data_IF_006201688148
#
_entry.id   IF_006201688148
#
_cell.length_a   1.000
_cell.length_b   1.000
_cell.length_c   1.000
_cell.angle_alpha   90.00
_cell.angle_beta   90.00
_cell.angle_gamma   90.00
#
_symmetry.space_group_name_H-M   'P 1'
#
loop_
_entity.id
_entity.type
_entity.pdbx_description
1 polymer ?
#
# COMPACT_ATOMS: atom_id res chain seq x y z
N UNK A 1 5.71 4.21 -35.86
CA UNK A 1 6.51 3.35 -35.21
C UNK A 1 8.08 3.91 -34.48
N UNK A 2 7.77 4.60 -33.38
CA UNK A 2 9.08 4.88 -32.70
C UNK A 2 9.32 4.35 -30.97
N UNK A 3 10.46 2.96 -31.03
CA UNK A 3 10.11 2.25 -29.76
C UNK A 3 11.78 3.28 -29.05
N UNK A 4 11.03 3.58 -27.99
CA UNK A 4 12.02 4.34 -27.11
C UNK A 4 12.09 3.13 -26.26
N UNK A 5 13.35 3.18 -25.86
CA UNK A 5 14.09 2.59 -24.95
C UNK A 5 14.19 2.67 -23.95
N UNK A 6 13.98 2.19 -22.47
CA UNK A 6 13.53 3.15 -21.58
C UNK A 6 14.73 3.65 -20.72
N UNK A 7 15.15 5.15 -20.81
CA UNK A 7 16.44 5.29 -19.70
C UNK A 7 16.34 5.27 -18.90
N UNK A 8 16.71 4.06 -17.68
CA UNK A 8 17.14 4.88 -16.29
C UNK A 8 17.83 5.84 -16.16
N UNK A 9 16.39 6.79 -15.27
CA UNK A 9 16.65 8.12 -15.03
C UNK A 9 15.44 8.55 -14.39
N UNK A 10 15.67 9.04 -13.35
CA UNK A 10 14.97 9.94 -11.89
C UNK A 10 14.35 11.00 -12.88
N UNK A 11 13.11 10.36 -13.73
CA UNK A 11 12.04 11.02 -14.57
C UNK A 11 11.11 11.53 -13.76
N UNK A 12 10.42 12.11 -12.87
CA UNK A 12 9.55 13.32 -12.23
C UNK A 12 8.43 12.38 -11.79
N UNK A 13 8.75 12.24 -10.32
CA UNK A 13 7.35 11.49 -9.66
C UNK A 13 6.28 12.89 -9.58
N UNK A 14 6.48 13.52 -10.26
CA UNK A 14 5.67 14.99 -9.99
C UNK A 14 4.24 15.07 -10.78
N UNK A 15 4.34 14.46 -11.59
CA UNK A 15 3.02 14.52 -12.76
C UNK A 15 2.17 13.42 -12.28
N UNK A 16 2.30 12.15 -11.28
CA UNK A 16 1.08 11.02 -11.39
C UNK A 16 1.01 11.00 -10.08
N UNK A 17 -0.43 11.71 -9.76
CA UNK A 17 -1.51 11.47 -8.57
C UNK A 17 -2.17 10.50 -8.40
N UNK A 18 -2.66 9.77 -7.15
CA UNK A 18 -3.45 8.61 -7.16
C UNK A 18 -4.91 9.54 -7.51
N UNK A 19 -5.95 8.48 -7.80
CA UNK A 19 -7.10 9.28 -7.86
C UNK A 19 -8.07 9.53 -6.59
N UNK A 20 -8.39 10.48 -6.62
CA UNK A 20 -9.34 11.72 -5.23
C UNK A 20 -7.97 11.10 -4.21
N UNK A 21 -6.67 11.53 -4.36
CA UNK A 21 -5.84 11.89 -3.40
C UNK A 21 -6.20 12.15 -2.44
N UNK A 22 -6.84 13.56 -2.58
CA UNK A 22 -6.97 14.44 -1.35
C UNK A 22 -8.07 14.09 -0.46
N UNK A 23 -9.27 13.34 -1.04
CA UNK A 23 -10.25 12.80 -0.13
C UNK A 23 -10.05 10.92 0.13
N UNK A 24 -8.59 10.42 -0.53
CA UNK A 24 -8.31 9.38 -0.03
C UNK A 24 -7.08 9.26 1.37
N UNK A 25 -6.59 10.83 1.26
CA UNK A 25 -5.50 11.32 2.35
C UNK A 25 -6.62 11.64 3.58
N UNK A 26 -8.21 11.97 3.23
CA UNK A 26 -8.48 12.73 4.22
C UNK A 26 -9.08 11.53 5.12
N UNK A 27 -9.83 10.56 4.24
CA UNK A 27 -10.58 9.04 5.12
C UNK A 27 -9.43 8.73 5.52
N UNK A 28 -8.04 8.52 5.58
CA UNK A 28 -7.17 7.82 5.90
C UNK A 28 -6.72 8.45 7.48
N UNK A 29 -6.59 10.01 7.45
CA UNK A 29 -6.75 10.65 8.52
C UNK A 29 -7.88 10.52 9.58
N UNK A 30 -8.91 10.68 8.86
CA UNK A 30 -10.17 10.28 9.56
C UNK A 30 -10.44 9.12 10.59
N UNK A 31 -10.05 7.87 9.78
CA UNK A 31 -10.17 6.67 10.41
C UNK A 31 -8.93 6.67 11.62
N UNK A 32 -7.38 7.02 11.12
CA UNK A 32 -6.62 7.02 12.51
C UNK A 32 -7.07 8.28 13.47
N UNK A 33 -7.87 9.36 14.00
CA UNK A 33 -8.25 10.08 14.44
C UNK A 33 -9.44 8.84 15.43
N UNK A 34 -9.84 7.92 14.64
CA UNK A 34 -11.42 7.67 15.68
C UNK A 34 -10.62 6.29 15.94
N UNK A 35 -9.57 5.51 15.54
CA UNK A 35 -9.07 4.81 16.02
C UNK A 35 -8.16 4.93 17.18
N UNK A 36 -7.42 6.44 17.68
CA UNK A 36 -6.59 6.77 18.53
C UNK A 36 -7.70 7.51 19.20
N UNK A 37 -8.71 8.18 19.35
CA UNK A 37 -9.85 8.39 20.08
C UNK A 37 -10.42 7.00 20.61
N UNK A 38 -10.72 6.22 20.37
CA UNK A 38 -11.24 4.85 21.21
C UNK A 38 -10.27 3.99 21.87
N UNK A 39 -9.14 4.28 21.18
CA UNK A 39 -8.10 3.11 21.49
C UNK A 39 -8.31 1.68 21.42
N UNK A 40 -9.19 1.18 20.77
CA UNK A 40 -9.50 -0.63 20.44
C UNK A 40 -8.15 -1.32 20.87
N UNK A 41 -8.62 -2.72 21.37
CA UNK A 41 -7.47 -3.89 21.25
C UNK A 41 -7.70 -4.40 20.09
N UNK A 42 -9.17 -4.16 19.27
CA UNK A 42 -9.43 -5.36 17.89
C UNK A 42 -10.62 -4.29 17.45
N UNK A 43 -9.99 -4.52 16.20
CA UNK A 43 -10.94 -3.50 14.66
C UNK A 43 -11.26 -4.50 14.19
N UNK A 44 -12.72 -3.78 13.13
CA UNK A 44 -13.58 -5.18 12.76
C UNK A 44 -13.58 -3.23 11.64
N UNK A 45 -13.26 -3.51 10.21
CA UNK A 45 -13.55 -2.92 9.08
C UNK A 45 -14.57 -3.39 8.29
N UNK A 46 -15.89 -3.05 7.53
CA UNK A 46 -16.64 -3.40 7.36
C UNK A 46 -17.11 -2.70 5.40
N UNK A 47 -17.06 -2.68 4.66
CA UNK A 47 -17.45 -2.23 3.23
C UNK A 47 -16.01 -1.11 2.76
N UNK A 48 -16.21 -0.72 1.90
CA UNK A 48 -14.82 0.09 1.04
C UNK A 48 -14.09 -0.88 -0.02
N UNK A 49 -13.28 -0.24 -0.58
CA UNK A 49 -12.23 -1.11 -1.10
C UNK A 49 -11.00 -1.44 0.09
N UNK A 50 -9.36 -1.62 -0.62
CA UNK A 50 -8.29 -2.66 0.28
C UNK A 50 -7.54 -1.43 0.87
N UNK A 51 -8.18 -0.27 0.58
CA UNK A 51 -7.96 1.11 1.56
C UNK A 51 -8.12 1.22 2.65
N UNK A 52 -9.27 0.82 3.16
CA UNK A 52 -9.63 0.86 4.44
C UNK A 52 -9.12 0.19 5.72
N UNK A 53 -7.88 -1.08 4.91
CA UNK A 53 -7.20 -1.55 5.76
C UNK A 53 -5.88 -0.84 6.12
N UNK A 54 -5.80 0.72 5.23
CA UNK A 54 -4.26 0.92 5.49
C UNK A 54 -4.17 1.69 7.10
N UNK A 55 -5.07 2.16 7.43
CA UNK A 55 -4.95 3.40 9.14
C UNK A 55 -5.43 2.19 10.37
N UNK A 56 -5.73 0.61 9.51
CA UNK A 56 -5.95 -0.04 10.99
C UNK A 56 -5.04 -0.36 11.10
N UNK A 57 -3.74 -0.96 9.74
CA UNK A 57 -2.22 -1.95 9.83
C UNK A 57 -1.78 -1.32 10.42
N UNK A 58 -1.54 -0.13 10.68
CA UNK A 58 -1.22 0.85 11.01
C UNK A 58 -0.79 1.11 12.40
N UNK A 59 -2.53 1.67 12.67
CA UNK A 59 -2.68 1.25 14.31
C UNK A 59 -2.44 -0.01 14.68
N UNK A 60 -3.06 -0.76 14.65
CA UNK A 60 -2.80 -2.01 15.34
C UNK A 60 -1.10 -2.55 15.63
N UNK A 61 -0.26 -2.66 14.30
CA UNK A 61 1.17 -2.87 14.57
C UNK A 61 1.99 -1.61 15.60
N UNK A 62 1.50 -0.44 15.45
CA UNK A 62 1.75 0.70 16.48
C UNK A 62 1.79 0.06 18.19
N UNK A 63 0.59 -0.35 17.95
CA UNK A 63 0.01 -0.87 19.30
C UNK A 63 0.36 -2.40 20.02
N UNK A 64 0.90 -3.23 19.24
CA UNK A 64 0.99 -4.76 19.57
C UNK A 64 2.52 -4.59 18.94
N UNK A 65 3.71 -4.98 19.97
CA UNK A 65 5.19 -6.23 19.16
C UNK A 65 5.38 -6.96 18.11
N UNK A 66 3.96 -7.75 18.17
CA UNK A 66 4.00 -8.89 17.08
C UNK A 66 2.87 -9.07 16.88
N UNK A 67 2.94 -8.32 15.45
CA UNK A 67 1.90 -7.77 14.07
C UNK A 67 1.96 -8.77 12.59
N UNK A 68 1.43 -10.07 13.09
CA UNK A 68 1.59 -10.23 11.68
C UNK A 68 0.33 -10.08 10.36
N UNK A 69 0.48 -10.00 8.95
CA UNK A 69 -0.49 -9.63 8.44
C UNK A 69 -0.56 -10.89 7.47
N UNK A 70 -2.46 -11.20 7.48
CA UNK A 70 -2.79 -12.29 6.37
C UNK A 70 -3.60 -11.54 5.51
N UNK A 71 -2.90 -11.47 4.08
CA UNK A 71 -3.27 -10.67 2.93
C UNK A 71 -4.33 -11.68 2.15
N UNK A 72 -5.95 -12.13 2.45
CA UNK A 72 -6.52 -13.23 1.60
C UNK A 72 -7.14 -12.29 0.44
N UNK A 73 -6.21 -12.29 -0.18
CA UNK A 73 -7.37 -11.21 -1.79
C UNK A 73 -6.50 -11.74 -3.16
N UNK A 74 -7.34 -11.35 -4.01
CA UNK A 74 -6.72 -12.04 -5.74
C UNK A 74 -5.89 -11.08 -5.97
N UNK A 75 -5.42 -10.23 -5.22
CA UNK A 75 -4.67 -8.78 -5.75
C UNK A 75 -3.71 -8.97 -4.56
N UNK A 76 -2.33 -8.73 -4.82
CA UNK A 76 -0.84 -8.39 -3.99
C UNK A 76 -1.17 -7.33 -3.07
N UNK A 77 -1.64 -6.06 -4.17
CA UNK A 77 -2.04 -4.72 -3.59
C UNK A 77 -0.94 -4.22 -3.32
N UNK A 78 0.07 -4.24 -3.95
CA UNK A 78 1.96 -3.62 -4.29
C UNK A 78 2.23 -2.92 -4.90
N UNK A 79 1.08 -2.23 -5.84
CA UNK A 79 1.60 -1.46 -6.98
C UNK A 79 1.64 -0.52 -6.81
N UNK A 80 2.51 -0.01 -7.78
CA UNK A 80 3.00 1.78 -7.01
C UNK A 80 2.44 2.87 -8.95
N UNK A 81 2.63 4.00 -8.46
CA UNK A 81 2.44 5.03 -9.72
C UNK A 81 3.02 4.40 -11.13
N UNK A 82 4.08 3.39 -11.10
CA UNK A 82 4.94 3.58 -12.39
C UNK A 82 4.50 2.32 -12.87
N UNK A 83 3.08 1.59 -12.37
CA UNK A 83 2.44 0.71 -12.88
C UNK A 83 0.83 1.03 -13.79
N UNK A 84 1.27 2.05 -14.29
CA UNK A 84 0.16 3.35 -14.87
C UNK A 84 -1.61 2.26 -14.44
N UNK A 85 -1.66 2.59 -12.88
CA UNK A 85 -2.74 2.60 -12.21
C UNK A 85 -2.83 2.97 -11.00
N UNK A 86 -3.33 4.12 -11.09
CA UNK A 86 -3.22 5.16 -9.71
C UNK A 86 -4.69 4.46 -9.14
N UNK A 87 -4.86 3.97 -8.54
CA UNK A 87 -5.77 3.59 -7.82
C UNK A 87 -5.48 3.35 -6.78
N UNK A 88 -5.37 4.33 -5.34
CA UNK A 88 -4.68 3.38 -4.37
C UNK A 88 -5.13 2.23 -3.49
N UNK A 89 -6.30 1.65 -3.31
CA UNK A 89 -6.35 0.41 -3.56
C UNK A 89 -5.35 -0.73 -3.34
N UNK A 90 -4.52 -0.48 -4.69
CA UNK A 90 -3.65 -1.39 -4.92
C UNK A 90 -2.44 -1.08 -4.77
N UNK A 91 -2.18 -0.35 -3.68
CA UNK A 91 -1.01 0.10 -3.23
C UNK A 91 -1.17 0.22 -1.71
N UNK A 92 -1.60 -0.79 -1.51
CA UNK A 92 -2.03 -1.10 0.83
C UNK A 92 -1.06 -1.57 0.82
N UNK A 93 -0.75 -2.98 0.54
CA UNK A 93 0.43 -3.71 1.15
C UNK A 93 1.49 -3.50 0.66
N UNK A 94 2.04 -2.66 -0.30
CA UNK A 94 3.22 -2.07 -0.56
C UNK A 94 3.17 -1.04 0.31
N UNK A 95 2.37 -0.26 0.69
CA UNK A 95 2.45 1.08 1.31
C UNK A 95 3.00 0.61 2.67
N UNK A 96 2.29 -0.41 3.33
CA UNK A 96 3.03 -0.69 4.89
C UNK A 96 4.30 -1.46 4.48
N UNK A 97 4.24 -1.95 3.59
CA UNK A 97 5.76 -2.61 3.34
C UNK A 97 7.13 -1.55 3.52
N UNK A 98 6.78 -0.90 2.90
CA UNK A 98 7.45 0.41 2.90
C UNK A 98 7.83 1.72 1.74
N UNK A 99 7.07 0.59 0.48
CA UNK A 99 6.89 1.15 -1.01
C UNK A 99 5.49 2.11 -1.35
N UNK A 100 5.99 3.14 -0.84
CA UNK A 100 4.43 3.72 -0.52
C UNK A 100 4.62 5.40 -1.43
N UNK A 101 3.87 5.56 -2.12
CA UNK A 101 3.65 7.14 -2.56
C UNK A 101 3.70 7.76 -1.57
N UNK A 102 4.56 9.22 -1.71
CA UNK A 102 4.74 10.11 -0.70
C UNK A 102 3.23 10.81 0.08
N UNK A 103 2.62 10.71 -0.60
CA UNK A 103 1.35 10.87 0.08
C UNK A 103 0.70 9.97 1.26
N UNK A 104 0.80 9.03 0.98
CA UNK A 104 0.38 7.17 1.62
C UNK A 104 1.35 7.55 2.77
N UNK A 105 2.76 7.85 2.49
CA UNK A 105 3.99 7.57 3.13
C UNK A 105 3.62 8.11 4.55
N UNK A 106 3.28 9.64 3.86
CA UNK A 106 3.30 10.79 5.04
C UNK A 106 2.12 10.40 6.69
N UNK A 107 0.98 9.59 5.97
CA UNK A 107 0.04 9.12 7.01
C UNK A 107 0.61 7.46 7.39
N UNK A 108 1.61 6.88 7.08
CA UNK A 108 2.22 5.50 8.13
C UNK A 108 3.03 6.02 8.93
N UNK A 109 2.55 6.01 9.92
CA UNK A 109 2.93 6.85 11.00
C UNK A 109 3.45 5.92 12.25
N UNK A 110 2.90 4.46 12.54
CA UNK A 110 3.37 3.46 13.45
C UNK A 110 3.95 2.42 12.88
N UNK A 111 4.08 1.96 11.11
CA UNK A 111 4.96 0.63 11.05
C UNK A 111 6.10 1.48 10.57
N UNK A 112 7.01 1.17 11.39
CA UNK A 112 8.64 0.97 11.08
C UNK A 112 8.97 -0.01 9.74
N UNK A 113 9.28 0.89 8.39
CA UNK A 113 10.50 -0.01 7.32
C UNK A 113 10.83 -0.83 8.05
N UNK A 114 10.51 -2.31 7.29
CA UNK A 114 11.97 -3.43 7.91
C UNK A 114 11.23 -4.45 8.80
N UNK A 115 10.12 -3.92 9.47
CA UNK A 115 9.37 -4.87 10.61
C UNK A 115 8.31 -6.15 9.75
N UNK A 116 8.04 -5.62 8.58
CA UNK A 116 6.74 -6.51 8.21
C UNK A 116 8.22 -7.46 6.90
N UNK A 117 8.10 -8.81 6.64
CA UNK A 117 8.43 -9.39 5.67
C UNK A 117 7.50 -10.56 4.80
N UNK A 118 7.75 -10.03 3.82
CA UNK A 118 6.57 -10.85 3.03
C UNK A 118 7.02 -12.34 3.16
N UNK A 119 6.16 -13.18 4.23
CA UNK A 119 6.21 -14.66 3.72
C UNK A 119 5.19 -15.60 2.85
N UNK A 120 5.55 -15.78 1.60
CA UNK A 120 4.61 -16.36 0.63
C UNK A 120 4.18 -17.80 0.60
N UNK A 121 3.00 -18.16 -0.29
CA UNK A 121 2.53 -19.44 -0.32
C UNK A 121 2.98 -19.52 -2.08
N UNK A 122 2.95 -20.57 -2.78
CA UNK A 122 3.20 -20.87 -4.31
C UNK A 122 2.12 -20.03 -5.33
N UNK A 123 0.92 -19.48 -5.30
CA UNK A 123 0.76 -18.94 -5.69
C UNK A 123 0.86 -17.59 -6.22
N UNK A 124 1.46 -16.70 -4.91
CA UNK A 124 2.42 -15.28 -4.93
C UNK A 124 3.24 -15.25 -5.77
N UNK A 125 4.40 -16.07 -5.96
CA UNK A 125 5.46 -16.17 -6.50
C UNK A 125 5.42 -15.92 -8.06
N UNK A 126 4.50 -16.49 -8.93
CA UNK A 126 4.04 -16.14 -10.48
C UNK A 126 4.08 -14.39 -10.50
N UNK A 127 3.80 -13.73 -9.68
CA UNK A 127 3.58 -11.99 -10.17
C UNK A 127 4.83 -11.24 -10.01
N UNK A 128 5.60 -12.01 -9.13
CA UNK A 128 7.30 -10.99 -9.14
C UNK A 128 7.95 -11.72 -9.98
N UNK A 129 8.15 -12.66 -10.12
CA UNK A 129 8.17 -13.38 -11.30
C UNK A 129 7.97 -12.61 -12.88
N UNK A 130 6.88 -12.18 -12.83
CA UNK A 130 6.16 -11.71 -14.06
C UNK A 130 6.34 -10.02 -14.27
N UNK A 131 6.59 -9.52 -12.55
CA UNK A 131 7.16 -7.91 -12.77
C UNK A 131 8.72 -7.80 -13.49
N UNK A 132 9.47 -8.69 -13.22
CA UNK A 132 10.35 -9.28 -14.43
C UNK A 132 10.99 -10.35 -15.88
N UNK A 133 9.27 -10.52 -15.94
CA UNK A 133 9.45 -10.91 -17.42
C UNK A 133 7.89 -11.36 -18.44
N UNK A 134 6.88 -10.19 -17.38
CA UNK A 134 5.54 -9.94 -17.97
C UNK A 134 5.49 -8.41 -18.92
N UNK A 135 6.52 -7.95 -19.24
CA UNK A 135 6.32 -7.41 -20.34
C UNK A 135 7.60 -7.59 -21.46
N UNK A 136 7.23 -8.19 -22.00
CA UNK A 136 7.72 -8.57 -23.50
C UNK A 136 6.15 -9.19 -23.95
#
# INVERSE_FOLDING_TARGET
MVKRVPKLGHEKWEAVRIYAEDEVLAGIQDAQRKLTAENPDRVVTVGGNCMVSLALFDYLHGKYENVGIVWIYAHPDVSTLNDDYPNAHAMVLGSLLGESHPGLRRRITRMSAGRLQSVRGEAGRRKQDSSTRAWR
#
